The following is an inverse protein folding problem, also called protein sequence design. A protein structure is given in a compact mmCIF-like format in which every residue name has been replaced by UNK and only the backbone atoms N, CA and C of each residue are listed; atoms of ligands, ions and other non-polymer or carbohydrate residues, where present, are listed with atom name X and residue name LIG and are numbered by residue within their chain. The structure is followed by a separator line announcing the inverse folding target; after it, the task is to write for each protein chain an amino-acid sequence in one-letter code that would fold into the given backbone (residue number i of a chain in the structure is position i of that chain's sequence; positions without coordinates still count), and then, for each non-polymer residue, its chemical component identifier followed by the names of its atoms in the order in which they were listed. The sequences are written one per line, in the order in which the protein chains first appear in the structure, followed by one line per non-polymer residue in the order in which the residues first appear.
data_IF_118844744184
#
_entry.id   IF_118844744184
#
_cell.length_a   1.000
_cell.length_b   1.000
_cell.length_c   1.000
_cell.angle_alpha   90.00
_cell.angle_beta   90.00
_cell.angle_gamma   90.00
#
_symmetry.space_group_name_H-M   'P 1'
#
loop_
_entity.id
_entity.type
_entity.pdbx_description
1 polymer ?
#
# COMPACT_ATOMS: atom_id res chain seq x y z
N UNK A 1 12.12 -17.56 -15.25
CA UNK A 1 12.96 -16.00 -15.04
C UNK A 1 12.69 -15.76 -14.13
N UNK A 2 13.41 -15.72 -12.90
CA UNK A 2 12.95 -14.79 -11.86
C UNK A 2 12.88 -12.75 -11.82
N UNK A 3 11.96 -12.45 -11.38
CA UNK A 3 11.52 -11.02 -11.86
C UNK A 3 13.15 -10.38 -11.14
N UNK A 4 13.39 -9.53 -11.38
CA UNK A 4 14.71 -8.57 -11.61
C UNK A 4 14.19 -8.24 -10.03
N UNK A 5 15.12 -8.33 -9.29
CA UNK A 5 15.36 -7.27 -7.70
C UNK A 5 14.66 -5.91 -7.78
N UNK A 6 13.45 -5.99 -7.22
CA UNK A 6 13.33 -4.14 -7.26
C UNK A 6 13.94 -3.41 -6.53
N UNK A 7 14.75 -2.48 -7.47
CA UNK A 7 15.97 -1.52 -7.06
C UNK A 7 14.96 -0.30 -6.10
N UNK A 8 15.71 -0.05 -5.08
CA UNK A 8 15.56 1.59 -4.72
C UNK A 8 15.46 2.63 -5.28
N UNK A 9 15.59 2.59 -6.42
CA UNK A 9 15.56 3.95 -7.56
C UNK A 9 13.91 3.30 -8.49
N UNK A 10 14.32 2.33 -8.45
CA UNK A 10 12.84 1.90 -9.28
C UNK A 10 11.62 2.11 -8.37
N UNK A 11 11.73 1.47 -6.92
CA UNK A 11 10.34 1.63 -6.22
C UNK A 11 10.21 3.42 -6.22
N UNK A 12 11.10 4.32 -5.83
CA UNK A 12 11.04 5.43 -6.06
C UNK A 12 10.18 5.97 -7.21
N UNK A 13 10.38 5.72 -8.34
CA UNK A 13 9.75 5.95 -9.17
C UNK A 13 8.67 5.76 -9.58
N UNK A 14 8.35 4.13 -9.25
CA UNK A 14 7.12 3.70 -9.53
C UNK A 14 5.69 4.58 -8.30
N UNK A 15 6.69 5.22 -7.47
CA UNK A 15 5.86 5.72 -6.23
C UNK A 15 5.54 7.09 -6.00
N UNK A 16 6.59 7.58 -7.10
CA UNK A 16 6.83 9.07 -7.32
C UNK A 16 7.21 10.00 -6.00
N UNK A 17 8.26 9.17 -5.03
CA UNK A 17 8.86 9.45 -3.96
C UNK A 17 9.45 11.41 -4.31
N UNK A 18 9.51 12.32 -3.59
CA UNK A 18 9.79 13.74 -4.35
C UNK A 18 11.07 13.54 -4.34
N UNK A 19 11.45 14.63 -4.68
CA UNK A 19 12.97 15.08 -5.17
C UNK A 19 13.85 15.41 -3.55
N UNK A 20 12.83 16.12 -2.88
CA UNK A 20 13.86 16.28 -1.22
C UNK A 20 13.83 15.03 -0.66
N UNK A 21 12.84 13.96 -0.68
CA UNK A 21 13.19 12.79 0.12
C UNK A 21 14.03 12.06 -0.54
N UNK A 22 14.54 11.83 -2.04
CA UNK A 22 15.46 10.71 -2.82
C UNK A 22 16.55 11.70 -2.62
N UNK A 23 17.12 13.26 -2.13
CA UNK A 23 18.09 13.59 -1.96
C UNK A 23 18.25 13.17 -0.60
N UNK A 24 17.85 12.05 0.09
CA UNK A 24 18.30 12.00 0.96
C UNK A 24 18.80 10.08 1.27
N UNK A 25 18.45 9.93 0.16
CA UNK A 25 18.56 8.58 -0.45
C UNK A 25 20.10 8.20 -1.23
N UNK A 26 21.04 7.22 -0.46
CA UNK A 26 22.27 6.94 -1.18
C UNK A 26 21.81 5.86 -2.68
N UNK A 27 22.53 5.39 -3.20
CA UNK A 27 22.36 5.08 -4.65
C UNK A 27 22.48 3.05 -3.86
N UNK A 28 23.06 2.82 -2.79
CA UNK A 28 23.78 1.69 -1.86
C UNK A 28 22.96 1.18 -0.66
N UNK A 29 22.02 2.17 -0.13
CA UNK A 29 21.37 1.89 0.77
C UNK A 29 20.48 0.48 1.10
N UNK A 30 20.34 -0.12 2.31
CA UNK A 30 19.55 -1.18 2.56
C UNK A 30 18.08 -0.72 1.96
N UNK A 31 16.94 -1.11 1.71
CA UNK A 31 15.91 -0.58 2.20
C UNK A 31 15.25 -0.22 3.12
N UNK A 32 15.28 -0.80 4.44
CA UNK A 32 15.06 -0.90 6.09
C UNK A 32 15.84 1.20 6.12
N UNK A 33 17.36 0.90 5.52
CA UNK A 33 18.01 2.39 6.19
C UNK A 33 17.48 3.48 5.10
N UNK A 34 16.93 3.38 3.76
CA UNK A 34 16.35 4.27 3.51
C UNK A 34 15.14 4.72 4.12
N UNK A 35 14.25 3.91 4.53
CA UNK A 35 12.60 4.34 4.82
C UNK A 35 12.84 5.19 6.20
N UNK A 36 13.96 4.29 7.13
CA UNK A 36 14.45 5.24 8.38
C UNK A 36 15.55 6.35 8.12
N UNK A 37 16.19 6.47 6.96
CA UNK A 37 16.42 7.84 6.69
C UNK A 37 15.21 8.79 6.46
N UNK A 38 14.48 8.75 5.41
CA UNK A 38 12.83 9.21 5.46
C UNK A 38 12.54 9.77 6.97
N UNK A 39 12.00 8.83 7.60
CA UNK A 39 11.28 9.26 8.73
C UNK A 39 12.01 10.54 9.43
N UNK A 40 13.25 9.92 9.88
CA UNK A 40 14.11 10.96 10.75
C UNK A 40 14.80 12.17 9.98
N UNK A 41 14.02 12.48 8.77
CA UNK A 41 14.22 13.27 8.35
C UNK A 41 12.94 14.32 7.82
N UNK A 42 11.97 13.45 8.91
CA UNK A 42 10.25 14.22 8.29
C UNK A 42 9.72 14.04 7.24
N UNK A 43 10.51 12.66 6.19
CA UNK A 43 9.68 12.68 4.97
C UNK A 43 8.79 11.71 5.20
N UNK A 44 7.50 11.56 6.06
CA UNK A 44 6.44 10.53 6.40
C UNK A 44 6.05 10.07 5.03
N UNK A 45 5.47 11.02 4.28
CA UNK A 45 4.60 10.53 3.44
C UNK A 45 5.21 9.91 2.45
N UNK A 46 6.59 9.81 2.18
CA UNK A 46 7.49 9.43 1.06
C UNK A 46 8.00 8.09 1.86
N UNK A 47 8.08 8.19 3.09
CA UNK A 47 8.55 6.55 3.71
C UNK A 47 7.01 5.83 3.41
N UNK A 48 5.79 6.32 3.51
CA UNK A 48 4.61 5.60 3.81
C UNK A 48 4.81 4.58 2.19
N UNK A 49 4.73 5.59 1.26
CA UNK A 49 5.13 5.73 -0.24
C UNK A 49 6.07 3.94 -0.73
N UNK A 50 7.27 4.76 -0.20
CA UNK A 50 8.44 3.79 0.01
C UNK A 50 8.60 2.01 0.39
N UNK A 51 7.42 2.22 1.88
CA UNK A 51 7.49 1.04 2.13
C UNK A 51 6.31 0.22 1.35
N UNK A 52 5.48 0.88 0.92
CA UNK A 52 4.22 0.51 0.59
C UNK A 52 5.26 -0.76 -1.11
N UNK A 53 5.62 -0.21 -1.51
CA UNK A 53 6.20 -0.37 -2.74
C UNK A 53 7.73 -1.24 -1.90
N UNK A 54 8.09 -1.63 -1.67
CA UNK A 54 9.02 -2.33 -0.81
C UNK A 54 8.54 -3.81 -0.22
N UNK A 55 7.46 -3.73 0.54
CA UNK A 55 6.78 -4.71 0.93
C UNK A 55 6.32 -6.00 -0.30
N UNK A 56 6.24 -7.12 -0.31
CA UNK A 56 4.98 -7.58 -1.55
C UNK A 56 3.69 -7.61 -0.80
N UNK A 57 2.82 -6.93 -2.06
CA UNK A 57 1.77 -6.86 -1.78
C UNK A 57 0.68 -7.30 -1.11
N UNK A 58 1.18 -8.84 -0.71
CA UNK A 58 -0.01 -9.21 0.26
C UNK A 58 0.32 -9.06 2.22
N UNK A 59 1.18 -8.29 2.32
CA UNK A 59 2.05 -7.83 3.45
C UNK A 59 1.79 -6.45 3.37
N UNK A 60 2.28 -5.52 2.31
CA UNK A 60 1.45 -4.00 2.15
C UNK A 60 -0.35 -3.83 2.22
N UNK A 61 -1.00 -5.03 1.93
CA UNK A 61 -2.71 -5.05 2.28
C UNK A 61 -2.61 -5.29 3.85
N UNK A 62 -1.71 -6.08 4.46
CA UNK A 62 -1.91 -6.18 5.57
C UNK A 62 -1.53 -5.42 6.54
N UNK A 63 -0.49 -4.79 6.22
CA UNK A 63 -0.35 -3.19 6.73
C UNK A 63 -0.72 -2.27 6.74
N UNK A 64 -1.72 -2.00 5.35
CA UNK A 64 -3.14 -1.03 5.57
C UNK A 64 -4.33 -1.73 6.25
N UNK A 65 -4.43 -3.24 6.24
CA UNK A 65 -5.51 -3.67 7.40
C UNK A 65 -4.98 -3.23 9.36
N UNK A 66 -3.79 -3.65 9.36
CA UNK A 66 -3.10 -3.23 10.80
C UNK A 66 -3.59 -1.57 11.07
N UNK A 67 -3.30 -0.43 10.16
CA UNK A 67 -3.25 0.54 10.22
C UNK A 67 -4.81 1.27 10.80
N UNK A 68 -5.42 0.66 10.07
CA UNK A 68 -6.95 1.07 10.39
C UNK A 68 -7.90 0.51 11.59
N UNK A 69 -7.19 -0.53 11.92
CA UNK A 69 -7.69 -1.19 13.35
C UNK A 69 -7.52 -0.21 14.45
N UNK A 70 -8.85 -0.55 15.05
CA UNK A 70 -9.03 0.36 16.29
C UNK A 70 -9.56 1.78 16.11
N UNK A 71 -9.02 2.16 14.65
CA UNK A 71 -10.16 3.51 14.05
C UNK A 71 -11.87 3.79 13.88
N UNK A 72 -12.34 5.11 14.08
CA UNK A 72 -13.91 4.34 14.34
C UNK A 72 -14.33 5.14 12.26
N UNK A 73 -14.88 3.67 12.00
CA UNK A 73 -15.14 3.36 11.11
C UNK A 73 -16.40 3.73 10.83
N UNK A 74 -17.04 4.71 9.01
CA UNK A 74 -18.47 4.52 8.37
C UNK A 74 -18.63 3.00 8.10
N UNK A 75 -19.65 2.59 7.62
CA UNK A 75 -20.20 1.26 7.21
C UNK A 75 -19.30 0.87 5.89
N UNK A 76 -18.95 2.31 5.05
CA UNK A 76 -18.14 2.04 3.35
C UNK A 76 -16.77 1.64 3.91
N UNK A 77 -16.30 2.03 4.41
CA UNK A 77 -15.14 1.94 4.96
C UNK A 77 -14.72 0.66 6.02
N UNK A 78 -15.54 -0.30 6.69
CA UNK A 78 -15.79 -1.06 7.43
C UNK A 78 -15.73 -2.28 6.50
N UNK A 79 -16.34 -1.86 5.63
CA UNK A 79 -17.06 -3.56 4.46
C UNK A 79 -15.81 -3.70 3.36
N UNK A 80 -15.24 -2.26 2.99
CA UNK A 80 -14.02 -2.33 2.07
C UNK A 80 -12.38 -2.94 3.28
N UNK A 81 -12.42 -2.40 4.57
CA UNK A 81 -11.49 -3.08 5.25
C UNK A 81 -11.65 -4.63 5.56
N UNK A 82 -12.96 -5.19 5.69
CA UNK A 82 -13.31 -6.32 5.80
C UNK A 82 -12.91 -6.97 4.69
N UNK A 83 -13.45 -6.91 3.51
CA UNK A 83 -12.89 -7.31 2.30
C UNK A 83 -11.34 -7.39 2.13
N UNK A 84 -10.77 -6.52 2.36
CA UNK A 84 -9.12 -6.69 2.53
C UNK A 84 -8.84 -7.98 4.02
N UNK A 85 -9.17 -7.53 4.57
CA UNK A 85 -8.76 -8.84 5.60
C UNK A 85 -9.00 -10.46 5.29
N UNK A 86 -10.21 -10.25 4.60
CA UNK A 86 -10.59 -11.64 4.13
C UNK A 86 -10.00 -11.62 2.90
N UNK A 87 -9.03 -11.45 2.30
CA UNK A 87 -8.49 -11.43 1.10
C UNK A 87 -6.57 -11.98 1.56
N UNK A 88 -6.28 -10.91 2.72
CA UNK A 88 -5.18 -11.08 3.18
C UNK A 88 -5.33 -12.80 4.03
N UNK A 89 -5.70 -12.86 4.66
CA UNK A 89 -6.08 -14.79 4.91
C UNK A 89 -6.24 -15.59 3.69
N UNK A 90 -7.12 -15.42 3.00
CA UNK A 90 -7.19 -16.43 1.55
C UNK A 90 -7.54 -15.37 0.45
N UNK A 91 -5.79 -15.34 -0.21
CA UNK A 91 -6.14 -14.80 -1.88
C UNK A 91 -6.15 -15.08 -2.87
N UNK A 92 -7.56 -15.20 -2.93
CA UNK A 92 -7.95 -16.08 -3.62
C UNK A 92 -8.49 -14.93 -4.71
N UNK A 93 -8.72 -15.18 -5.99
CA UNK A 93 -9.26 -14.61 -7.49
C UNK A 93 -10.65 -14.43 -7.06
N UNK A 94 -11.59 -14.86 -6.41
CA UNK A 94 -12.66 -14.68 -5.68
C UNK A 94 -12.92 -13.97 -4.78
N UNK A 95 -12.03 -13.43 -3.84
CA UNK A 95 -11.90 -12.42 -3.23
C UNK A 95 -11.41 -10.90 -3.61
N UNK A 96 -10.55 -11.34 -4.40
CA UNK A 96 -9.60 -10.22 -5.11
C UNK A 96 -10.93 -9.76 -5.95
N UNK A 97 -11.83 -10.21 -6.70
CA UNK A 97 -13.04 -9.88 -7.65
C UNK A 97 -14.04 -9.40 -6.86
N UNK A 98 -14.13 -9.75 -5.75
CA UNK A 98 -15.32 -9.16 -4.78
C UNK A 98 -14.62 -7.40 -4.10
N UNK A 99 -13.60 -7.76 -4.05
CA UNK A 99 -13.05 -6.49 -3.46
C UNK A 99 -13.13 -5.21 -4.85
N UNK A 100 -12.77 -5.80 -6.16
CA UNK A 100 -12.59 -5.30 -7.58
C UNK A 100 -13.97 -4.31 -7.12
N UNK A 101 -14.92 -5.29 -7.55
CA UNK A 101 -16.95 -4.76 -7.66
C UNK A 101 -16.95 -3.57 -6.52
N UNK A 102 -16.50 -4.39 -5.38
CA UNK A 102 -16.84 -2.83 -3.95
C UNK A 102 -16.24 -1.81 -4.55
N UNK A 103 -14.76 -1.75 -5.01
CA UNK A 103 -13.94 -0.40 -5.24
C UNK A 103 -14.30 -0.13 -6.41
N UNK A 104 -14.58 -0.08 -7.30
CA UNK A 104 -15.44 0.32 -8.66
C UNK A 104 -16.52 1.01 -8.54
N UNK A 105 -17.59 0.36 -7.43
CA UNK A 105 -18.98 0.77 -6.97
C UNK A 105 -19.01 1.96 -6.20
N UNK A 106 -18.04 1.76 -5.40
CA UNK A 106 -17.25 3.02 -4.34
C UNK A 106 -17.00 4.27 -5.28
N UNK A 107 -16.52 3.89 -6.39
CA UNK A 107 -15.95 5.46 -7.13
C UNK A 107 -14.55 5.54 -6.64
N UNK A 108 -13.68 4.68 -6.19
CA UNK A 108 -12.17 4.97 -5.32
C UNK A 108 -12.24 6.43 -4.88
N UNK A 109 -13.28 7.02 -3.74
CA UNK A 109 -13.41 7.86 -3.10
C UNK A 109 -13.34 7.85 -1.84
N UNK A 110 -13.84 6.69 -0.89
CA UNK A 110 -13.24 6.57 0.61
C UNK A 110 -12.27 5.86 0.85
N UNK A 111 -12.25 5.70 2.21
CA UNK A 111 -10.67 4.77 2.76
C UNK A 111 -11.24 3.22 2.36
N UNK A 112 -12.32 2.67 2.63
CA UNK A 112 -13.08 1.90 1.92
C UNK A 112 -12.80 1.28 0.46
N UNK A 113 -13.10 1.75 -0.06
CA UNK A 113 -13.10 2.12 -1.58
C UNK A 113 -11.65 1.51 -1.97
N UNK A 114 -10.52 2.66 -1.15
CA UNK A 114 -9.22 2.28 -1.30
C UNK A 114 -8.82 0.95 -1.18
N UNK A 115 -8.70 0.64 0.14
CA UNK A 115 -9.00 -0.79 0.70
C UNK A 115 -9.46 -1.57 -0.37
N UNK A 116 -10.05 -2.10 -0.86
CA UNK A 116 -10.87 -2.44 -1.61
C UNK A 116 -9.97 -2.47 -2.71
N UNK A 117 -9.59 -1.26 -3.13
CA UNK A 117 -8.69 -1.54 -4.63
C UNK A 117 -7.61 -1.48 -4.19
N UNK A 118 -6.31 -1.80 -3.47
CA UNK A 118 -4.83 -1.79 -2.76
C UNK A 118 -4.95 -3.91 -2.93
N UNK A 119 -6.42 -4.76 -3.04
CA UNK A 119 -6.83 -5.76 -3.30
C UNK A 119 -6.86 -6.15 -4.36
N UNK A 120 -8.01 -5.32 -5.15
CA UNK A 120 -8.51 -5.76 -7.04
C UNK A 120 -7.08 -5.37 -7.81
N UNK A 121 -6.17 -4.90 -7.24
CA UNK A 121 -5.13 -4.11 -7.81
C UNK A 121 -3.84 -5.37 -7.56
N UNK A 122 -4.26 -5.81 -6.96
CA UNK A 122 -2.52 -7.27 -6.09
C UNK A 122 -2.28 -8.49 -7.47
N UNK A 123 -3.12 -8.48 -8.25
CA UNK A 123 -2.88 -9.04 -9.71
C UNK A 123 -4.00 -9.47 -10.24
N UNK A 124 -4.35 -10.95 -11.00
CA UNK A 124 -5.38 -11.19 -11.79
C UNK A 124 -5.65 -10.42 -12.89
N UNK A 125 -6.87 -10.13 -13.36
CA UNK A 125 -7.38 -9.00 -14.77
C UNK A 125 -8.33 -7.92 -14.25
N UNK A 126 -7.53 -6.82 -14.64
CA UNK A 126 -8.89 -5.07 -14.23
C UNK A 126 -9.82 -5.63 -15.45
N UNK A 127 -9.74 -6.24 -16.37
CA UNK A 127 -11.06 -6.57 -17.27
C UNK A 127 -12.24 -7.28 -16.68
N UNK A 128 -13.69 -6.99 -17.28
CA UNK A 128 -14.42 -7.69 -16.86
C UNK A 128 -13.99 -8.89 -17.69
N UNK A 129 -14.24 -9.57 -16.26
CA UNK A 129 -14.75 -11.24 -16.49
C UNK A 129 -15.15 -12.04 -17.92
N UNK A 130 -15.81 -11.46 -18.33
CA UNK A 130 -16.40 -12.19 -19.71
C UNK A 130 -15.11 -11.94 -21.25
N UNK A 131 -14.02 -10.83 -20.75
CA UNK A 131 -13.02 -10.50 -21.80
C UNK A 131 -11.85 -11.17 -21.46
N UNK A 132 -11.67 -11.91 -22.92
CA UNK A 132 -10.73 -13.03 -22.84
C UNK A 132 -9.59 -12.49 -22.80
N UNK A 133 -9.31 -11.20 -23.44
CA UNK A 133 -7.97 -10.73 -22.86
C UNK A 133 -7.31 -10.10 -21.64
N UNK A 134 -6.73 -10.40 -21.00
CA UNK A 134 -6.14 -10.22 -20.00
C UNK A 134 -5.78 -8.92 -19.66
N UNK A 135 -5.66 -8.46 -18.63
CA UNK A 135 -5.37 -7.01 -18.57
C UNK A 135 -4.86 -6.72 -17.39
N UNK A 136 -3.36 -6.96 -17.38
CA UNK A 136 -3.00 -7.50 -15.67
C UNK A 136 -2.45 -5.94 -15.00
N UNK A 137 -2.55 -5.41 -14.03
CA UNK A 137 -2.55 -4.22 -13.26
C UNK A 137 -0.81 -3.76 -12.85
N UNK A 138 -0.76 -2.65 -13.64
CA UNK A 138 1.00 -2.82 -13.40
C UNK A 138 1.30 -2.74 -11.70
N UNK A 139 2.76 -3.20 -11.91
CA UNK A 139 2.97 -3.97 -10.58
C UNK A 139 3.29 -2.97 -9.33
N UNK A 140 3.16 -1.40 -9.40
CA UNK A 140 3.42 -0.65 -8.25
C UNK A 140 1.73 -0.12 -7.46
N UNK A 141 0.19 -0.57 -8.61
CA UNK A 141 -0.79 -0.27 -8.20
C UNK A 141 -1.00 -0.69 -7.05
N UNK A 142 -1.31 -1.67 -6.17
CA UNK A 142 -1.35 -2.15 -4.98
C UNK A 142 -0.77 -1.43 -4.19
N UNK A 143 0.29 -0.70 -4.36
CA UNK A 143 1.60 0.08 -3.56
C UNK A 143 1.09 1.40 -3.13
N UNK A 144 0.32 2.26 -4.59
CA UNK A 144 -0.30 3.44 -4.59
C UNK A 144 -1.38 3.21 -3.76
N UNK A 145 -2.49 2.25 -4.01
CA UNK A 145 -3.75 2.72 -3.63
C UNK A 145 -3.44 1.77 -2.08
N UNK A 146 -2.56 1.70 -1.33
CA UNK A 146 -1.69 1.54 0.04
C UNK A 146 -1.47 2.93 0.58
N UNK A 147 -0.48 3.71 -0.03
CA UNK A 147 -0.29 4.82 -0.27
C UNK A 147 -1.30 5.97 -0.02
N UNK A 148 -2.48 5.72 -0.76
CA UNK A 148 -3.43 6.31 -1.00
C UNK A 148 -4.69 6.50 0.55
N UNK A 149 -4.75 4.85 0.56
CA UNK A 149 -6.09 4.86 1.80
C UNK A 149 -4.81 5.07 2.95
N UNK A 150 -3.80 5.16 3.33
CA UNK A 150 -2.84 5.28 4.66
C UNK A 150 -2.93 6.79 4.68
N UNK A 151 -3.00 7.90 3.28
CA UNK A 151 -3.42 9.38 3.59
C UNK A 151 -4.66 10.06 3.95
N UNK A 152 -5.33 9.22 3.40
CA UNK A 152 -6.78 9.54 3.44
C UNK A 152 -6.68 8.98 5.33
N UNK A 153 -6.68 7.82 5.62
CA UNK A 153 -6.38 7.63 7.44
C UNK A 153 -6.07 8.59 7.92
N UNK A 154 -4.29 9.40 7.74
CA UNK A 154 -3.65 10.16 8.52
C UNK A 154 -4.63 11.25 8.29
N UNK A 155 -5.38 11.39 7.27
CA UNK A 155 -5.84 12.94 6.86
C UNK A 155 -7.12 13.09 7.61
N UNK A 156 -7.75 12.27 8.52
CA UNK A 156 -8.94 12.06 9.27
C UNK A 156 -8.76 12.99 10.69
N UNK A 157 -6.98 12.78 11.18
CA UNK A 157 -6.94 13.68 12.01
C UNK A 157 -5.98 15.05 11.77
N UNK A 158 -6.39 15.90 10.95
CA UNK A 158 -5.00 16.69 10.18
C UNK A 158 -4.52 17.28 11.09
N UNK A 159 -4.68 17.48 12.70
CA UNK A 159 -3.61 18.50 13.20
C UNK A 159 -2.47 17.39 13.82
N UNK A 160 -2.67 15.81 13.53
CA UNK A 160 -1.48 14.92 13.62
C UNK A 160 -1.50 14.32 12.82
N UNK A 161 -1.01 14.58 11.12
CA UNK A 161 -1.43 14.24 9.96
C UNK A 161 0.04 13.45 9.97
N UNK A 162 1.51 14.37 10.18
CA UNK A 162 2.66 13.54 10.49
C UNK A 162 2.96 12.75 11.36
N UNK A 163 2.16 12.92 12.99
CA UNK A 163 2.69 12.10 13.97
C UNK A 163 2.26 10.66 13.10
N UNK A 164 0.50 10.78 12.77
CA UNK A 164 0.85 9.60 12.16
C UNK A 164 0.90 8.71 11.24
N UNK A 165 1.61 9.12 10.38
CA UNK A 165 1.96 8.95 9.16
C UNK A 165 3.22 8.43 9.30
N UNK A 166 4.19 9.21 10.53
CA UNK A 166 5.31 8.44 10.84
C UNK A 166 5.22 7.13 11.86
N UNK A 167 3.94 7.15 12.65
CA UNK A 167 3.85 6.03 13.52
C UNK A 167 3.41 4.77 12.71
N UNK A 168 2.51 4.92 11.21
CA UNK A 168 2.02 3.89 10.34
C UNK A 168 3.25 3.79 9.81
N UNK A 169 4.33 4.42 9.32
CA UNK A 169 5.61 3.75 8.61
C UNK A 169 6.80 3.21 9.62
N UNK A 170 6.45 3.61 11.03
CA UNK A 170 7.25 2.61 11.97
C UNK A 170 6.75 1.46 11.85
N UNK A 171 5.73 0.92 12.34
CA UNK A 171 5.66 -0.32 12.64
C UNK A 171 5.68 -0.87 10.67
N UNK A 172 5.13 -0.49 10.24
CA UNK A 172 5.88 -1.10 8.92
C UNK A 172 7.22 -1.57 8.60
N UNK A 173 7.95 -0.62 8.93
CA UNK A 173 10.01 -1.09 9.02
C UNK A 173 9.69 -2.49 9.35
N UNK A 174 9.40 -2.75 10.94
CA UNK A 174 9.48 -4.33 11.37
C UNK A 174 9.30 -5.00 10.56
N UNK A 175 7.88 -5.27 9.62
CA UNK A 175 7.59 -6.08 8.87
C UNK A 175 8.66 -6.26 7.67
N UNK A 176 8.73 -5.01 7.48
CA UNK A 176 10.19 -5.12 6.33
C UNK A 176 11.39 -5.66 6.38
N UNK A 177 11.52 -5.72 7.89
CA UNK A 177 13.00 -6.52 8.44
C UNK A 177 13.05 -8.39 8.30
N UNK A 178 11.17 -8.18 8.59
CA UNK A 178 11.24 -9.95 8.99
C UNK A 178 11.11 -10.35 7.00
N UNK A 179 10.40 -9.68 6.11
CA UNK A 179 10.21 -10.20 4.98
C UNK A 179 11.46 -10.31 4.51
N UNK A 180 12.76 -9.74 4.66
CA UNK A 180 14.07 -9.98 3.65
C UNK A 180 14.80 -11.25 3.75
N UNK A 181 14.33 -11.86 5.41
CA UNK A 181 14.84 -12.81 5.90
C UNK A 181 14.07 -14.50 5.16
N UNK A 182 13.21 -14.09 4.18
CA UNK A 182 12.60 -15.41 3.55
C UNK A 182 12.89 -15.60 2.12
#
# INVERSE_FOLDING_TARGET
MSAPDLSLAQACADMQVSAAARAQLGATMAPQAAVRALLAQGHGEDAIKLLARLLPKRYAVAWLCQCVRGETLDEEDRVGAALAEKWVRDPSEAHRRAAQAFAHAGGYVSLGAWLAAAVAWSGGSLAPPQQATPVPPPEHLTARAVAAAITLLAAREPAQLQTRRTGYAAHALELLANAQVQ
#
